data_IF_170094644228
#
_entry.id   IF_170094644228
#
_cell.length_a   1.000
_cell.length_b   1.000
_cell.length_c   1.000
_cell.angle_alpha   90.00
_cell.angle_beta   90.00
_cell.angle_gamma   90.00
#
_symmetry.space_group_name_H-M   'P 1'
#
loop_
_entity.id
_entity.type
_entity.pdbx_description
1 polymer ?
#
# COMPACT_ATOMS: atom_id res chain seq x y z
N UNK A 1 6.67 20.86 -7.46
CA UNK A 1 8.06 20.40 -8.12
C UNK A 1 9.20 20.40 -7.10
N UNK A 2 9.81 21.56 -7.70
CA UNK A 2 11.06 22.26 -7.09
C UNK A 2 11.47 22.31 -5.63
N UNK A 3 9.83 22.27 -4.88
CA UNK A 3 10.45 22.89 -3.63
C UNK A 3 10.38 21.45 -2.81
N UNK A 4 9.68 20.29 -3.34
CA UNK A 4 9.75 18.82 -2.70
C UNK A 4 11.36 18.65 -2.89
N UNK A 5 11.63 18.28 -4.03
CA UNK A 5 13.38 18.05 -4.27
C UNK A 5 13.96 18.70 -3.82
N UNK A 6 14.35 19.99 -3.94
CA UNK A 6 14.81 20.59 -3.25
C UNK A 6 15.14 20.60 -1.82
N UNK A 7 14.65 19.93 -0.91
CA UNK A 7 14.35 19.32 0.35
C UNK A 7 14.97 17.43 0.52
N UNK A 8 15.60 17.57 -0.59
CA UNK A 8 15.78 16.03 -0.73
C UNK A 8 14.35 14.57 -0.87
N UNK A 9 12.95 15.50 -0.98
CA UNK A 9 11.92 14.22 -0.73
C UNK A 9 11.67 14.26 -2.04
N UNK A 10 10.79 13.51 -2.00
CA UNK A 10 10.16 12.62 -3.57
C UNK A 10 8.87 13.32 -3.71
N UNK A 11 8.05 13.27 -4.66
CA UNK A 11 6.83 13.70 -4.60
C UNK A 11 5.73 12.39 -5.73
N UNK A 12 4.70 12.40 -5.02
CA UNK A 12 3.81 11.62 -5.02
C UNK A 12 2.44 12.00 -5.73
N UNK A 13 1.67 11.75 -6.77
CA UNK A 13 0.54 11.84 -7.49
C UNK A 13 -0.39 10.62 -7.08
N UNK A 14 -1.73 10.83 -7.14
CA UNK A 14 -2.97 10.61 -7.27
C UNK A 14 -3.56 10.15 -8.82
N UNK A 15 -3.77 9.32 -9.47
CA UNK A 15 -4.82 8.85 -10.68
C UNK A 15 -5.26 7.79 -10.79
N UNK A 16 -6.36 7.27 -11.36
CA UNK A 16 -7.59 6.49 -11.67
C UNK A 16 -7.41 5.71 -12.70
N UNK A 17 -7.34 4.66 -12.86
CA UNK A 17 -8.12 3.76 -14.36
C UNK A 17 -9.34 3.48 -14.18
N UNK A 18 -9.90 4.64 -14.59
CA UNK A 18 -11.67 4.70 -15.11
C UNK A 18 -11.77 6.27 -15.57
N UNK A 19 -13.34 6.10 -16.11
CA UNK A 19 -13.54 7.61 -16.08
C UNK A 19 -13.42 8.90 -15.52
N UNK A 20 -13.79 8.46 -14.00
CA UNK A 20 -13.70 9.37 -12.94
C UNK A 20 -12.34 9.10 -11.73
N UNK A 21 -11.96 9.65 -11.06
CA UNK A 21 -11.29 9.40 -9.67
C UNK A 21 -12.64 8.27 -9.05
N UNK A 22 -12.18 8.12 -7.50
CA UNK A 22 -13.46 7.88 -6.70
C UNK A 22 -14.31 8.84 -6.33
N UNK A 23 -13.09 10.06 -6.63
CA UNK A 23 -13.95 11.37 -6.30
C UNK A 23 -15.12 11.97 -7.00
N UNK A 24 -14.88 11.72 -8.43
CA UNK A 24 -15.44 12.53 -9.31
C UNK A 24 -14.55 13.43 -10.32
N UNK A 25 -13.40 13.49 -9.61
CA UNK A 25 -12.79 14.00 -10.57
C UNK A 25 -11.85 13.44 -12.11
N UNK A 26 -11.98 13.74 -12.88
CA UNK A 26 -11.14 12.91 -14.59
C UNK A 26 -10.32 12.18 -14.27
N UNK A 27 -10.57 10.78 -14.84
CA UNK A 27 -9.71 9.51 -15.04
C UNK A 27 -9.15 9.18 -15.75
N UNK A 28 -8.28 8.33 -16.25
CA UNK A 28 -7.26 8.14 -17.31
C UNK A 28 -7.85 7.39 -18.53
N UNK A 29 -8.94 7.30 -18.53
CA UNK A 29 -9.51 6.33 -19.72
C UNK A 29 -9.63 7.00 -21.09
N UNK A 30 -8.36 7.03 -22.25
CA UNK A 30 -8.35 7.53 -23.09
C UNK A 30 -7.39 8.78 -23.37
N UNK A 31 -6.76 8.18 -22.16
CA UNK A 31 -5.25 9.54 -21.98
C UNK A 31 -4.07 9.12 -21.13
N UNK A 32 -4.13 7.54 -20.83
CA UNK A 32 -3.13 6.86 -20.37
C UNK A 32 -1.95 7.42 -20.60
N UNK A 33 -1.34 7.23 -22.36
CA UNK A 33 -0.04 8.33 -22.61
C UNK A 33 0.41 9.56 -22.23
N UNK A 34 -0.68 10.43 -22.59
CA UNK A 34 -0.41 12.03 -21.95
C UNK A 34 -0.51 12.26 -20.63
N UNK A 35 -1.28 11.54 -19.63
CA UNK A 35 -0.85 11.70 -18.28
C UNK A 35 0.26 11.09 -17.76
N UNK A 36 0.68 9.97 -18.51
CA UNK A 36 1.81 9.21 -17.91
C UNK A 36 3.02 10.60 -18.14
N UNK A 37 3.21 10.99 -19.58
CA UNK A 37 4.28 11.90 -19.68
C UNK A 37 3.95 13.25 -19.08
N UNK A 38 2.80 13.57 -19.10
CA UNK A 38 2.59 14.84 -17.81
C UNK A 38 3.53 14.72 -16.74
N UNK A 39 2.90 13.47 -15.96
CA UNK A 39 3.20 13.17 -14.77
C UNK A 39 5.10 12.99 -14.77
N UNK A 40 5.67 12.55 -15.73
CA UNK A 40 7.09 12.92 -15.93
C UNK A 40 7.88 14.15 -16.48
N UNK A 41 6.97 14.69 -17.11
CA UNK A 41 7.33 16.57 -17.15
C UNK A 41 7.12 17.14 -15.72
N UNK A 42 5.80 16.88 -15.00
CA UNK A 42 6.09 17.32 -13.85
C UNK A 42 6.92 17.29 -12.66
N UNK A 43 7.86 16.15 -12.63
CA UNK A 43 9.40 15.55 -11.94
C UNK A 43 8.56 14.36 -11.33
N UNK A 44 7.23 13.71 -11.37
CA UNK A 44 6.25 12.99 -10.31
C UNK A 44 7.76 12.02 -9.91
N UNK A 45 7.75 11.31 -8.73
CA UNK A 45 8.64 9.90 -8.51
C UNK A 45 7.38 8.53 -8.22
N UNK A 46 6.41 9.12 -7.32
CA UNK A 46 5.52 7.74 -7.13
C UNK A 46 3.97 8.37 -7.96
N UNK A 47 3.21 7.36 -8.49
CA UNK A 47 1.68 7.39 -9.08
C UNK A 47 1.17 5.98 -8.38
N UNK A 48 0.09 6.24 -7.47
CA UNK A 48 -0.96 5.74 -7.14
C UNK A 48 -2.24 5.23 -8.15
N UNK A 49 -2.20 4.63 -8.98
CA UNK A 49 -3.08 4.42 -9.62
C UNK A 49 -4.65 3.18 -8.79
N UNK A 50 -5.73 4.12 -9.15
CA UNK A 50 -7.25 3.47 -8.51
C UNK A 50 -7.59 3.24 -9.52
N UNK A 51 -8.74 2.29 -9.66
CA UNK A 51 -9.80 1.68 -9.99
C UNK A 51 -11.32 1.72 -10.04
N UNK A 52 -11.80 3.05 -9.42
CA UNK A 52 -13.08 3.31 -9.42
C UNK A 52 -13.92 3.94 -11.35
N UNK A 53 -14.75 3.69 -11.19
CA UNK A 53 -15.50 4.21 -13.39
C UNK A 53 -14.70 3.10 -13.70
N UNK A 54 -14.27 1.98 -13.63
CA UNK A 54 -13.68 0.72 -14.35
C UNK A 54 -14.21 -0.31 -14.48
N UNK A 55 -14.48 -1.42 -15.61
CA UNK A 55 -14.89 -2.28 -15.33
C UNK A 55 -13.58 -3.44 -14.74
N UNK A 56 -13.44 -4.31 -13.68
CA UNK A 56 -12.24 -4.78 -13.02
C UNK A 56 -11.97 -6.35 -14.15
N UNK A 57 -12.39 -6.49 -14.98
CA UNK A 57 -12.14 -7.32 -16.26
C UNK A 57 -11.14 -6.62 -17.16
N UNK A 58 -11.20 -5.42 -17.29
CA UNK A 58 -10.37 -4.74 -18.35
C UNK A 58 -9.38 -4.23 -17.50
N UNK A 59 -8.66 -4.52 -16.17
CA UNK A 59 -7.74 -4.03 -15.84
C UNK A 59 -6.34 -5.01 -15.90
N UNK A 60 -6.41 -5.94 -16.48
CA UNK A 60 -5.31 -6.68 -16.21
C UNK A 60 -4.49 -5.94 -17.87
N UNK A 61 -5.07 -5.51 -18.73
CA UNK A 61 -4.60 -4.59 -19.85
C UNK A 61 -3.90 -3.55 -19.13
N UNK A 62 -4.95 -2.77 -18.78
CA UNK A 62 -5.00 -1.73 -18.39
C UNK A 62 -4.20 -1.17 -17.40
N UNK A 63 -4.01 -1.20 -16.43
CA UNK A 63 -2.96 -0.92 -15.54
C UNK A 63 -1.77 -1.48 -15.97
N UNK A 64 -1.54 -2.71 -16.49
CA UNK A 64 -0.17 -2.93 -17.37
C UNK A 64 0.51 -2.02 -18.80
N UNK A 65 -0.92 -1.09 -18.84
CA UNK A 65 -0.65 -0.37 -20.44
C UNK A 65 -0.23 0.95 -19.80
N UNK A 66 -1.09 1.48 -18.69
CA UNK A 66 -0.36 2.63 -18.33
C UNK A 66 0.98 2.24 -17.45
N UNK A 67 1.33 1.06 -17.26
CA UNK A 67 2.67 0.57 -16.54
C UNK A 67 4.01 0.88 -17.95
N UNK A 68 3.00 0.62 -19.02
CA UNK A 68 4.45 0.66 -20.15
C UNK A 68 4.25 2.17 -20.71
N UNK A 69 3.27 3.19 -20.33
CA UNK A 69 3.61 4.25 -20.82
C UNK A 69 4.34 4.95 -19.38
N UNK A 70 4.34 4.73 -18.75
CA UNK A 70 5.11 5.37 -17.29
C UNK A 70 6.77 4.93 -17.93
N UNK A 71 7.14 3.68 -17.77
CA UNK A 71 8.59 2.78 -18.78
C UNK A 71 8.73 4.05 -19.60
N UNK A 72 7.92 4.37 -20.69
CA UNK A 72 8.47 4.71 -21.95
C UNK A 72 8.60 6.57 -21.94
N UNK A 73 8.40 7.01 -21.02
CA UNK A 73 8.64 8.71 -20.70
C UNK A 73 9.93 8.81 -20.25
N UNK A 74 11.22 7.53 -19.65
CA UNK A 74 12.78 7.59 -19.51
C UNK A 74 12.68 7.89 -17.84
N UNK A 75 11.48 8.27 -17.13
CA UNK A 75 11.81 8.80 -15.87
C UNK A 75 11.28 7.44 -14.81
N UNK A 76 11.91 7.24 -14.23
CA UNK A 76 11.93 5.99 -12.85
C UNK A 76 10.53 6.67 -11.82
N UNK A 77 10.13 6.28 -11.99
CA UNK A 77 8.33 6.57 -10.90
C UNK A 77 7.75 5.04 -10.33
N UNK A 78 7.94 5.16 -9.04
CA UNK A 78 7.16 3.55 -8.55
C UNK A 78 5.61 4.10 -8.70
N UNK A 79 5.39 2.92 -9.26
CA UNK A 79 3.72 2.30 -9.54
C UNK A 79 2.93 1.72 -8.71
N UNK A 80 2.29 2.52 -7.77
CA UNK A 80 1.11 1.93 -6.85
C UNK A 80 0.13 1.22 -7.43
N UNK A 81 -0.01 -0.19 -7.05
CA UNK A 81 -1.75 -0.40 -8.15
C UNK A 81 -2.78 -0.65 -6.97
N UNK A 82 -3.99 -0.11 -7.34
CA UNK A 82 -5.13 -0.40 -6.45
C UNK A 82 -5.46 -1.84 -7.41
N UNK A 83 -5.51 -1.99 -8.14
CA UNK A 83 -5.92 -3.46 -9.52
C UNK A 83 -6.41 -4.77 -8.59
N UNK A 84 -5.47 -5.59 -7.49
CA UNK A 84 -5.80 -6.84 -7.18
C UNK A 84 -7.29 -6.45 -6.08
N UNK A 85 -7.29 -5.45 -5.44
CA UNK A 85 -9.02 -5.04 -4.91
C UNK A 85 -10.05 -5.02 -5.00
N UNK A 86 -9.85 -4.36 -6.29
CA UNK A 86 -11.28 -4.14 -7.35
C UNK A 86 -11.43 -5.56 -8.01
N UNK A 87 -10.46 -6.11 -8.22
CA UNK A 87 -11.11 -7.51 -8.80
C UNK A 87 -11.10 -8.62 -8.00
N UNK A 88 -10.84 -8.36 -6.97
CA UNK A 88 -11.13 -9.41 -5.65
C UNK A 88 -12.77 -9.30 -5.59
N UNK A 89 -13.15 -7.97 -5.16
CA UNK A 89 -14.64 -7.57 -4.66
C UNK A 89 -15.40 -8.29 -6.03
N UNK A 90 -15.40 -8.12 -7.47
CA UNK A 90 -15.82 -8.71 -8.49
C UNK A 90 -15.72 -10.46 -8.45
N UNK A 91 -15.03 -10.88 -7.58
CA UNK A 91 -15.02 -12.27 -7.91
C UNK A 91 -14.31 -12.60 -8.79
N UNK A 92 -13.07 -11.89 -9.05
CA UNK A 92 -12.46 -12.61 -9.78
C UNK A 92 -10.82 -12.86 -9.04
N UNK A 93 -10.01 -13.76 -9.90
CA UNK A 93 -8.39 -14.19 -9.50
C UNK A 93 -7.31 -12.61 -10.08
N UNK A 94 -7.02 -12.07 -9.00
CA UNK A 94 -5.74 -10.95 -9.29
C UNK A 94 -4.84 -12.13 -10.11
N UNK A 95 -4.48 -11.41 -11.33
CA UNK A 95 -2.69 -12.33 -12.16
C UNK A 95 -1.61 -11.46 -11.28
N UNK A 96 -1.45 -12.19 -10.37
CA UNK A 96 -0.02 -11.46 -9.34
C UNK A 96 1.42 -11.74 -10.29
N UNK A 97 1.21 -12.89 -10.94
CA UNK A 97 2.27 -12.43 -12.14
C UNK A 97 2.81 -11.79 -12.81
N UNK A 98 1.62 -10.84 -13.27
CA UNK A 98 1.18 -10.08 -13.96
C UNK A 98 1.58 -8.16 -13.47
N UNK A 99 1.06 -8.77 -12.25
CA UNK A 99 1.39 -6.92 -11.19
C UNK A 99 2.43 -7.26 -10.86
N UNK A 100 2.67 -8.08 -9.90
CA UNK A 100 4.09 -8.21 -9.61
C UNK A 100 5.09 -7.64 -10.94
N UNK A 101 5.39 -7.72 -12.43
CA UNK A 101 5.86 -7.50 -13.28
C UNK A 101 5.78 -5.76 -13.58
N UNK A 102 4.82 -5.86 -13.41
CA UNK A 102 4.41 -4.19 -13.35
C UNK A 102 4.12 -3.10 -12.53
N UNK A 103 4.06 -3.74 -11.66
CA UNK A 103 3.52 -2.20 -10.49
C UNK A 103 4.99 -2.74 -8.96
N UNK A 104 5.20 -1.53 -8.56
CA UNK A 104 5.71 -1.84 -7.40
C UNK A 104 5.39 -1.72 -5.95
N UNK A 105 3.93 -1.74 -5.74
CA UNK A 105 3.58 -2.28 -4.98
C UNK A 105 2.00 -2.26 -5.21
N UNK A 106 1.11 -3.00 -4.49
CA UNK A 106 -0.30 -3.03 -5.05
C UNK A 106 -0.91 -3.03 -3.48
N UNK A 107 -2.75 -2.55 -3.44
CA UNK A 107 -3.60 -2.82 -2.50
C UNK A 107 -4.42 -3.83 -2.81
N UNK A 108 -4.16 -4.87 -1.90
CA UNK A 108 -4.68 -6.37 -2.13
C UNK A 108 -6.01 -6.06 -1.21
N UNK A 109 -6.84 -5.05 -0.29
CA UNK A 109 -7.56 -5.10 0.38
C UNK A 109 -8.50 -3.41 0.53
N UNK A 110 -9.60 -3.72 1.08
CA UNK A 110 -10.19 -2.68 2.38
C UNK A 110 -9.65 -1.05 2.25
N UNK A 111 -10.31 -0.27 2.10
CA UNK A 111 -9.45 0.92 2.53
C UNK A 111 -9.36 1.21 4.22
N UNK A 112 -8.17 1.66 4.74
CA UNK A 112 -7.75 1.66 6.29
C UNK A 112 -8.69 2.82 6.66
N UNK A 113 -9.62 2.65 7.90
CA UNK A 113 -10.31 4.00 8.10
C UNK A 113 -9.61 4.39 9.68
N UNK A 114 -10.10 5.55 10.04
CA UNK A 114 -9.12 5.37 11.46
C UNK A 114 -9.93 5.00 12.47
N UNK A 115 -9.50 3.75 12.83
CA UNK A 115 -10.28 2.75 13.86
C UNK A 115 -9.60 1.54 13.95
N UNK A 116 -9.86 0.55 15.48
CA UNK A 116 -9.04 -0.44 15.78
C UNK A 116 -9.56 -0.95 14.91
N UNK A 117 -10.90 -1.63 14.78
CA UNK A 117 -11.76 -2.69 14.04
C UNK A 117 -10.92 -2.49 12.49
N UNK A 118 -10.76 -1.44 11.44
CA UNK A 118 -10.12 -1.39 10.50
C UNK A 118 -8.82 -1.65 10.63
N UNK A 119 -7.70 -1.86 11.41
CA UNK A 119 -6.73 -2.46 11.61
C UNK A 119 -6.55 -4.03 11.81
N UNK A 120 -7.87 -4.36 12.33
CA UNK A 120 -7.89 -5.93 12.52
C UNK A 120 -8.59 -6.96 11.65
N UNK A 121 -9.22 -5.84 11.16
CA UNK A 121 -9.56 -6.58 9.31
C UNK A 121 -8.70 -6.81 8.46
N UNK A 122 -7.64 -5.72 8.23
CA UNK A 122 -6.56 -5.76 7.81
C UNK A 122 -5.57 -6.92 7.97
N UNK A 123 -5.39 -7.13 9.10
CA UNK A 123 -4.64 -7.80 9.88
C UNK A 123 -4.99 -9.36 9.75
N UNK A 124 -6.51 -9.63 9.62
CA UNK A 124 -7.04 -10.68 10.10
C UNK A 124 -6.97 -11.19 7.89
N UNK A 125 -7.47 -10.49 6.90
CA UNK A 125 -7.29 -10.47 5.60
C UNK A 125 -6.31 -10.96 5.41
N UNK A 126 -5.05 -10.67 5.88
CA UNK A 126 -3.57 -10.73 5.19
C UNK A 126 -3.30 -12.29 6.11
N UNK A 127 -3.79 -12.36 6.93
CA UNK A 127 -3.14 -14.22 7.86
C UNK A 127 -4.35 -14.72 7.29
N UNK A 128 -5.03 -14.37 6.61
CA UNK A 128 -6.35 -15.77 6.13
C UNK A 128 -5.59 -15.81 5.22
N UNK A 129 -5.37 -15.13 4.29
CA UNK A 129 -4.72 -15.13 2.84
C UNK A 129 -3.72 -15.33 2.49
N UNK A 130 -2.33 -15.41 3.19
CA UNK A 130 -1.24 -15.32 3.63
C UNK A 130 -0.40 -16.39 2.45
N UNK A 131 -1.29 -17.65 2.63
CA UNK A 131 -0.63 -18.76 0.97
C UNK A 131 -0.33 -17.97 0.17
N UNK A 132 -1.71 -17.21 -0.84
CA UNK A 132 -1.28 -16.37 -1.88
C UNK A 132 -0.59 -15.10 -1.74
N UNK A 133 -0.96 -14.10 -1.11
CA UNK A 133 -0.11 -12.89 -1.13
C UNK A 133 1.27 -13.26 -0.91
N UNK A 134 1.79 -13.37 0.52
CA UNK A 134 2.69 -13.52 0.72
C UNK A 134 3.97 -13.66 -0.34
N UNK A 135 3.82 -14.63 -1.22
CA UNK A 135 4.75 -15.58 -1.81
C UNK A 135 5.04 -14.55 -2.84
N UNK A 136 3.98 -13.17 -2.95
CA UNK A 136 4.46 -12.27 -4.34
C UNK A 136 5.18 -11.33 -3.96
N UNK A 137 5.55 -10.74 -2.58
CA UNK A 137 6.06 -9.70 -2.01
C UNK A 137 7.96 -10.11 -1.91
N UNK A 138 8.21 -9.21 -2.60
CA UNK A 138 9.76 -9.34 -2.57
C UNK A 138 10.26 -7.82 -3.31
N UNK A 139 11.70 -7.84 -2.85
CA UNK A 139 12.27 -6.67 -2.92
C UNK A 139 11.75 -5.96 -4.88
N UNK A 140 11.38 -4.96 -4.84
CA UNK A 140 10.82 -4.15 -5.89
C UNK A 140 9.40 -4.27 -6.23
N UNK A 141 8.47 -5.38 -5.49
CA UNK A 141 7.48 -5.62 -5.58
C UNK A 141 6.39 -5.88 -4.80
N UNK A 142 5.53 -5.31 -3.74
CA UNK A 142 5.37 -5.12 -2.50
C UNK A 142 3.34 -5.34 -2.22
N UNK A 143 3.29 -6.27 -1.05
CA UNK A 143 1.49 -6.22 -0.97
C UNK A 143 1.65 -4.73 -0.33
N UNK A 144 0.37 -3.92 -0.03
CA UNK A 144 0.29 -2.89 0.45
C UNK A 144 -1.20 -3.01 1.55
N UNK A 145 -1.04 -3.11 2.62
CA UNK A 145 -2.01 -2.73 3.36
C UNK A 145 -2.63 -1.98 3.98
N UNK A 146 -2.30 -0.52 2.80
CA UNK A 146 -3.15 0.53 3.02
C UNK A 146 -2.11 1.30 3.84
N UNK A 147 -2.67 2.57 4.41
CA UNK A 147 -1.38 3.70 5.09
C UNK A 147 -1.86 3.48 6.86
N UNK A 148 -0.20 4.07 6.99
CA UNK A 148 -0.72 3.95 8.54
C UNK A 148 -1.03 5.20 9.09
N UNK A 149 -2.22 5.04 10.05
CA UNK A 149 -3.16 6.13 10.75
C UNK A 149 -2.31 6.23 12.20
N UNK A 150 -1.25 6.35 12.83
CA UNK A 150 -0.24 6.53 13.76
C UNK A 150 -0.61 7.95 13.98
N UNK A 151 -1.05 8.25 14.83
CA UNK A 151 -0.94 9.49 15.39
C UNK A 151 -2.69 10.58 15.38
N UNK A 152 -3.74 9.87 14.72
CA UNK A 152 -4.30 10.21 14.28
C UNK A 152 -5.66 10.35 15.59
N UNK A 153 -6.56 9.36 15.37
CA UNK A 153 -8.05 9.63 16.01
C UNK A 153 -8.37 8.28 17.18
N UNK A 154 -8.58 7.59 16.08
CA UNK A 154 -8.85 6.09 16.23
C UNK A 154 -8.06 5.13 16.91
N UNK A 155 -6.72 5.37 17.01
CA UNK A 155 -5.87 3.89 17.77
C UNK A 155 -5.35 4.85 19.24
N UNK A 156 -5.39 3.97 19.93
CA UNK A 156 -4.96 4.16 21.32
C UNK A 156 -3.66 4.25 21.18
N UNK A 157 -2.33 4.58 22.16
CA UNK A 157 -1.17 4.27 22.03
C UNK A 157 -0.77 2.79 21.88
N UNK A 158 -1.29 2.20 22.43
CA UNK A 158 -1.09 -0.09 22.17
C UNK A 158 -1.34 0.21 21.10
N UNK A 159 -2.45 0.22 20.66
CA UNK A 159 -2.64 -0.42 19.17
C UNK A 159 -1.71 0.34 17.80
N UNK A 160 -1.44 1.89 18.17
CA UNK A 160 -0.72 2.03 17.44
C UNK A 160 0.83 1.86 16.90
N UNK A 161 1.46 1.01 18.69
CA UNK A 161 2.66 0.12 18.67
C UNK A 161 2.18 -1.20 17.65
N UNK A 162 0.95 -1.82 17.70
CA UNK A 162 0.69 -3.13 17.29
C UNK A 162 0.23 -2.67 15.73
N UNK A 163 0.09 -1.35 15.29
CA UNK A 163 0.01 -1.01 13.82
C UNK A 163 1.36 -1.01 13.44
N UNK A 164 2.02 -0.16 13.56
CA UNK A 164 3.42 -0.18 13.58
C UNK A 164 4.36 -1.75 13.15
N UNK A 165 4.12 -2.17 14.20
CA UNK A 165 4.90 -3.73 14.50
C UNK A 165 4.54 -4.72 13.19
N UNK A 166 3.15 -4.66 13.22
CA UNK A 166 2.55 -5.57 12.14
C UNK A 166 3.10 -5.71 10.82
N UNK A 167 2.98 -3.91 10.02
CA UNK A 167 3.33 -2.98 8.72
C UNK A 167 4.74 -4.14 8.77
N UNK A 168 5.12 -3.65 9.08
CA UNK A 168 6.92 -4.01 9.56
C UNK A 168 7.15 -5.40 9.37
N UNK A 169 6.26 -6.49 10.14
CA UNK A 169 6.56 -8.28 9.89
C UNK A 169 5.97 -7.96 7.94
N UNK A 170 4.66 -7.58 8.31
CA UNK A 170 4.40 -7.79 6.47
C UNK A 170 5.20 -7.20 5.41
N UNK A 171 6.48 -6.82 5.61
CA UNK A 171 7.19 -5.45 4.92
C UNK A 171 6.07 -4.87 4.19
N UNK A 172 5.74 -4.15 4.33
CA UNK A 172 4.65 -2.96 4.01
C UNK A 172 4.76 -1.54 3.45
N UNK A 173 4.48 -0.93 2.96
CA UNK A 173 5.07 0.42 2.71
C UNK A 173 4.25 1.21 3.83
N UNK A 174 5.67 1.93 4.40
CA UNK A 174 5.03 2.25 5.36
C UNK A 174 4.87 4.05 5.78
N UNK A 175 3.67 4.23 4.83
CA UNK A 175 3.27 5.26 4.41
C UNK A 175 2.06 6.34 5.44
N UNK A 176 2.47 7.00 5.55
CA UNK A 176 2.00 7.81 7.47
C UNK A 176 0.94 8.82 6.33
N UNK A 177 -0.63 8.73 7.11
CA UNK A 177 -1.75 9.69 6.46
C UNK A 177 -1.96 10.06 8.14
N UNK A 178 -1.11 11.51 8.55
CA UNK A 178 -0.81 11.81 9.90
C UNK A 178 -0.86 13.80 9.62
N UNK A 179 -1.27 14.57 10.74
CA UNK A 179 -0.45 16.16 10.49
C UNK A 179 0.39 16.09 11.40
N UNK A 180 1.81 16.12 10.31
CA UNK A 180 3.17 16.41 11.03
C UNK A 180 3.49 17.47 11.61
N UNK A 181 2.29 18.23 11.44
CA UNK A 181 2.70 19.91 12.64
C UNK A 181 2.46 19.58 14.14
N UNK A 182 1.51 18.68 14.32
CA UNK A 182 0.55 18.40 15.21
C UNK A 182 1.01 17.19 16.33
N UNK A 183 1.29 16.22 15.54
CA UNK A 183 1.44 14.81 15.76
C UNK A 183 2.26 14.71 17.37
N UNK A 184 1.78 14.42 18.27
CA UNK A 184 2.15 13.80 19.50
C UNK A 184 3.44 13.58 19.66
N UNK A 185 4.52 13.67 20.72
CA UNK A 185 6.17 13.33 21.05
C UNK A 185 5.84 11.48 20.88
N UNK A 186 4.99 10.65 21.24
CA UNK A 186 5.14 9.64 21.93
C UNK A 186 4.66 8.63 20.34
N UNK A 187 3.55 8.91 19.52
CA UNK A 187 3.62 8.53 18.42
C UNK A 187 4.15 9.03 17.57
N UNK A 188 4.95 10.10 17.19
CA UNK A 188 6.03 10.55 16.36
C UNK A 188 6.98 9.29 16.63
N UNK A 189 7.31 9.09 18.25
CA UNK A 189 8.18 8.48 18.50
C UNK A 189 7.96 6.89 18.10
N UNK A 190 6.88 6.23 18.05
CA UNK A 190 6.93 5.10 17.32
C UNK A 190 7.21 5.16 15.59
N UNK A 191 6.97 6.15 15.25
CA UNK A 191 7.00 6.37 13.56
C UNK A 191 8.47 6.22 13.22
N UNK A 192 9.07 6.75 14.33
CA UNK A 192 10.33 7.33 13.95
C UNK A 192 11.43 5.93 14.79
N UNK A 193 11.01 5.00 15.14
CA UNK A 193 11.62 3.99 15.65
C UNK A 193 12.69 2.91 14.79
N UNK A 194 13.38 3.48 14.65
CA UNK A 194 14.64 2.86 14.39
C UNK A 194 15.14 1.54 13.90
N UNK A 195 14.64 0.82 15.11
CA UNK A 195 14.65 -0.94 15.50
C UNK A 195 13.51 -1.42 14.63
N UNK A 196 12.39 -0.68 14.53
CA UNK A 196 11.26 -1.51 13.73
C UNK A 196 11.18 -0.84 12.30
N UNK A 197 11.66 0.14 12.03
CA UNK A 197 12.27 0.93 10.09
C UNK A 197 13.35 -0.72 9.97
N UNK A 198 14.10 -0.67 10.70
CA UNK A 198 15.35 -1.54 10.25
C UNK A 198 14.66 -3.19 10.57
N UNK A 199 13.70 -3.69 10.63
CA UNK A 199 13.12 -5.03 10.20
C UNK A 199 12.29 -4.62 8.99
N UNK A 200 11.56 -3.37 9.04
CA UNK A 200 10.79 -3.16 7.88
C UNK A 200 11.77 -2.83 6.40
N UNK A 201 12.65 -2.51 6.76
CA UNK A 201 13.71 -2.59 5.22
C UNK A 201 14.73 -3.13 5.47
N UNK A 202 14.76 -4.72 5.83
CA UNK A 202 15.23 -5.76 5.83
C UNK A 202 15.71 -5.77 4.41
N UNK A 203 17.05 -6.04 3.91
CA UNK A 203 17.32 -6.35 2.19
C UNK A 203 16.67 -7.80 1.91
N UNK A 204 16.76 -8.33 2.64
CA UNK A 204 16.11 -9.81 1.97
C UNK A 204 14.30 -9.45 1.51
N UNK A 205 13.72 -8.54 2.22
CA UNK A 205 12.48 -7.86 1.57
C UNK A 205 11.77 -9.70 1.79
N UNK A 206 11.77 -10.22 2.83
CA UNK A 206 10.89 -11.58 3.03
C UNK A 206 9.40 -10.98 3.86
N UNK A 207 8.37 -10.89 3.11
CA UNK A 207 7.06 -10.98 4.17
C UNK A 207 6.82 -12.01 4.84
N UNK A 208 6.77 -11.34 6.59
CA UNK A 208 6.19 -12.29 7.44
C UNK A 208 4.80 -12.93 7.73
N UNK A 209 4.80 -14.00 8.12
CA UNK A 209 3.76 -14.86 8.22
C UNK A 209 3.13 -15.32 9.61
N UNK A 210 1.68 -15.32 9.60
CA UNK A 210 1.07 -15.29 10.64
C UNK A 210 1.28 -16.92 11.05
N UNK A 211 1.79 -17.70 12.43
CA UNK A 211 2.46 -19.05 12.29
C UNK A 211 1.43 -19.90 13.39
N UNK A 212 0.04 -18.25 14.16
CA UNK A 212 -0.24 -19.16 15.13
C UNK A 212 -1.59 -18.47 15.13
N UNK A 213 -2.92 -18.45 15.53
CA UNK A 213 -3.91 -17.87 15.65
C UNK A 213 -4.35 -18.51 16.84
N UNK A 214 -4.89 -18.34 17.91
CA UNK A 214 -5.49 -18.65 19.00
C UNK A 214 -6.86 -17.89 19.00
N UNK A 215 -8.01 -18.24 19.18
CA UNK A 215 -9.29 -18.39 19.06
C UNK A 215 -9.55 -17.83 20.86
N UNK A 216 -9.81 -16.55 21.07
CA UNK A 216 -9.93 -16.77 22.60
C UNK A 216 -11.39 -15.79 23.03
N UNK A 217 -12.35 -16.80 23.34
CA UNK A 217 -13.70 -16.36 23.69
C UNK A 217 -13.63 -15.39 24.89
N UNK A 218 -12.50 -15.43 25.61
CA UNK A 218 -12.19 -14.63 26.63
C UNK A 218 -11.70 -13.19 26.66
N UNK A 219 -10.77 -13.07 25.99
CA UNK A 219 -9.69 -11.84 26.20
C UNK A 219 -9.25 -11.43 24.50
N UNK A 220 -9.62 -10.32 24.38
CA UNK A 220 -9.60 -9.46 23.16
C UNK A 220 -8.07 -9.15 22.95
N UNK A 221 -7.24 -10.24 23.04
CA UNK A 221 -5.72 -10.10 22.71
C UNK A 221 -5.61 -11.15 21.65
N UNK A 222 -4.81 -9.58 20.42
CA UNK A 222 -5.08 -10.22 18.48
C UNK A 222 -3.85 -11.35 18.92
N UNK A 223 -4.36 -12.42 17.86
CA UNK A 223 -3.50 -12.90 17.06
C UNK A 223 -1.79 -12.63 17.10
N UNK A 224 -1.19 -13.09 17.71
CA UNK A 224 0.00 -13.51 17.45
C UNK A 224 0.69 -13.82 16.37
N UNK A 225 1.25 -12.83 15.98
CA UNK A 225 1.91 -12.85 14.59
C UNK A 225 3.43 -13.42 14.70
N UNK A 226 3.86 -14.10 15.21
CA UNK A 226 5.12 -14.80 15.27
C UNK A 226 6.44 -15.05 14.21
N UNK A 227 7.02 -13.72 13.39
CA UNK A 227 7.50 -14.09 12.38
C UNK A 227 8.89 -14.38 12.95
N UNK A 228 9.32 -15.75 11.92
CA UNK A 228 10.92 -16.00 11.84
C UNK A 228 11.11 -15.46 10.91
N UNK A 229 12.06 -14.37 11.81
CA UNK A 229 12.83 -13.48 10.43
C UNK A 229 13.97 -15.00 10.17
N UNK A 230 14.12 -15.05 8.96
CA UNK A 230 15.19 -15.86 8.96
C UNK A 230 16.05 -15.06 7.35
#
# INVERSE_FOLDING_TARGET
MIWIHSRGLKFGIYEDYGNFTCAGYPGILGSLEVDAFTFAEWNVDFVKLDGCYSLPKDMDQGYSEFGYHLNKTGRAMVYSCSWPVYQTYAGLQPNYSAITSRCNLWRNFDDIQDSWASVESIIDYYGDNQDVIAANAAPGHWNDPDMLIIGNFGLSYEQSKVQMAIWAILAAPLLMSTDLRTIRPEYKAILQNKKIIAIDQDKLGIQGRRIYKVSTHIFPIPTQFVCLIT
#
